data_IF_973025179200
#
_entry.id   IF_973025179200
#
_cell.length_a   1.000
_cell.length_b   1.000
_cell.length_c   1.000
_cell.angle_alpha   90.00
_cell.angle_beta   90.00
_cell.angle_gamma   90.00
#
_symmetry.space_group_name_H-M   'P 1'
#
loop_
_entity.id
_entity.type
_entity.pdbx_description
1 polymer ?
#
# COMPACT_ATOMS: atom_id res chain seq x y z
N UNK A 1 -6.02 1.26 -15.66
CA UNK A 1 -5.16 0.48 -14.67
C UNK A 1 -5.83 -0.47 -14.27
N UNK A 2 -5.22 -1.75 -14.07
CA UNK A 2 -5.68 -2.98 -13.46
C UNK A 2 -5.17 -2.35 -11.65
N UNK A 3 -5.99 -3.25 -10.53
CA UNK A 3 -5.83 -3.55 -9.23
C UNK A 3 -4.88 -4.39 -9.04
N UNK A 4 -3.60 -4.00 -7.72
CA UNK A 4 -3.15 -5.18 -7.91
C UNK A 4 -2.80 -5.14 -6.08
N UNK A 5 -2.64 -6.13 -5.32
CA UNK A 5 -2.26 -6.24 -3.89
C UNK A 5 -0.79 -6.53 -3.68
N UNK A 6 -0.71 -5.86 -3.12
CA UNK A 6 0.61 -5.07 -2.71
C UNK A 6 1.41 -5.75 -0.86
N UNK A 7 2.03 -6.19 -0.81
CA UNK A 7 2.33 -7.42 0.32
C UNK A 7 3.99 -6.50 1.07
N UNK A 8 3.57 -5.76 2.15
CA UNK A 8 4.91 -5.27 2.99
C UNK A 8 4.77 -5.43 4.25
N UNK A 9 5.55 -7.06 4.36
CA UNK A 9 5.77 -7.10 6.00
C UNK A 9 6.63 -7.14 6.67
N UNK A 10 6.45 -6.75 7.95
CA UNK A 10 7.26 -6.25 8.82
C UNK A 10 8.20 -4.65 8.36
N UNK A 11 7.51 -3.84 7.33
CA UNK A 11 8.50 -2.89 6.53
C UNK A 11 8.61 -1.88 7.47
N UNK A 12 8.06 -1.01 8.72
CA UNK A 12 8.19 -0.41 9.67
C UNK A 12 8.31 -0.74 11.30
N UNK A 13 9.76 0.00 11.50
CA UNK A 13 10.01 -0.22 13.10
C UNK A 13 8.64 0.33 13.82
N UNK A 14 7.67 1.33 13.47
CA UNK A 14 6.55 1.72 14.06
C UNK A 14 5.50 2.24 13.34
N UNK A 15 4.36 2.87 13.79
CA UNK A 15 3.83 3.28 13.75
C UNK A 15 4.43 5.03 12.60
N UNK A 16 5.08 5.94 13.75
CA UNK A 16 5.41 7.16 12.76
C UNK A 16 6.27 6.83 11.81
N UNK A 17 6.88 5.65 11.51
CA UNK A 17 7.88 6.07 10.33
C UNK A 17 6.91 5.31 9.42
N UNK A 18 5.72 4.45 9.34
CA UNK A 18 4.89 4.30 8.53
C UNK A 18 3.90 5.52 8.26
N UNK A 19 3.46 6.59 9.15
CA UNK A 19 3.03 7.51 8.98
C UNK A 19 3.74 8.56 7.88
N UNK A 20 5.19 8.27 7.88
CA UNK A 20 5.96 8.95 6.76
C UNK A 20 6.12 8.19 5.81
N UNK A 21 5.96 6.97 5.96
CA UNK A 21 6.44 6.45 4.30
C UNK A 21 4.66 6.48 3.66
N UNK A 22 3.74 6.95 4.07
CA UNK A 22 2.69 6.90 3.40
C UNK A 22 2.33 8.28 3.19
N UNK A 23 3.12 9.26 3.85
CA UNK A 23 3.19 10.56 3.38
C UNK A 23 4.04 10.75 1.96
N UNK A 24 5.06 10.64 1.91
CA UNK A 24 5.79 10.05 0.64
C UNK A 24 5.03 9.51 -0.60
N UNK A 25 4.47 8.45 -0.08
CA UNK A 25 3.71 7.59 -0.99
C UNK A 25 2.72 8.27 -1.28
N UNK A 26 2.23 9.12 -0.55
CA UNK A 26 0.87 10.04 -1.08
C UNK A 26 1.53 11.26 -2.09
N UNK A 27 2.79 12.05 -2.23
CA UNK A 27 3.42 12.44 -2.31
C UNK A 27 3.82 12.06 -4.24
N UNK A 28 4.47 11.16 -3.95
CA UNK A 28 5.06 10.42 -5.32
C UNK A 28 3.97 9.68 -6.12
N UNK A 29 2.66 9.32 -5.47
CA UNK A 29 1.22 8.84 -6.03
C UNK A 29 0.93 9.69 -6.75
N UNK A 30 0.23 10.79 -6.36
CA UNK A 30 0.23 12.31 -6.83
C UNK A 30 0.43 12.60 -8.21
N UNK A 31 2.00 12.61 -8.33
CA UNK A 31 2.61 13.51 -9.47
C UNK A 31 2.16 12.97 -10.79
N UNK A 32 2.06 13.79 -11.75
CA UNK A 32 1.61 13.26 -12.66
C UNK A 32 2.36 11.83 -13.53
N UNK A 33 2.02 11.10 -13.98
CA UNK A 33 2.98 10.28 -15.02
C UNK A 33 3.40 9.01 -13.86
N UNK A 34 3.13 9.24 -12.49
CA UNK A 34 3.46 8.19 -11.50
C UNK A 34 2.91 6.97 -12.09
N UNK A 35 1.82 6.73 -12.63
CA UNK A 35 0.83 6.03 -13.18
C UNK A 35 0.42 4.37 -12.17
N UNK A 36 0.18 4.79 -11.01
CA UNK A 36 -0.04 4.19 -9.93
C UNK A 36 -1.33 5.28 -9.11
N UNK A 37 -2.42 5.01 -8.46
CA UNK A 37 -3.36 5.13 -7.49
C UNK A 37 -3.60 4.32 -6.40
N UNK A 38 -3.18 5.05 -4.91
CA UNK A 38 -3.52 4.57 -3.95
C UNK A 38 -5.07 4.45 -3.79
N UNK A 39 -5.46 3.23 -3.26
CA UNK A 39 -7.19 2.82 -3.31
C UNK A 39 -7.18 2.73 -1.73
N UNK A 40 -6.29 1.65 -1.20
CA UNK A 40 -6.72 1.69 0.40
C UNK A 40 -5.23 0.39 0.95
N UNK A 41 -5.20 0.91 2.04
CA UNK A 41 -4.20 -0.26 3.04
C UNK A 41 -4.62 -0.44 4.14
N UNK A 42 -4.85 -2.13 4.44
CA UNK A 42 -4.64 -2.25 5.83
C UNK A 42 -3.52 -2.77 6.52
N UNK A 43 -3.08 -1.68 7.31
CA UNK A 43 -1.95 -2.02 8.85
C UNK A 43 -2.23 -3.18 9.50
N UNK A 44 -0.62 -3.94 9.25
CA UNK A 44 -0.74 -5.21 10.06
C UNK A 44 0.14 -4.98 11.53
N UNK A 45 -0.18 -5.41 12.41
CA UNK A 45 -0.04 -5.62 13.42
C UNK A 45 1.55 -7.04 13.43
N UNK A 46 2.03 -6.60 13.16
CA UNK A 46 2.55 -8.45 13.14
C UNK A 46 3.85 -8.65 14.14
N UNK A 47 3.47 -10.19 14.12
CA UNK A 47 4.19 -10.37 15.74
C UNK A 47 5.77 -10.72 16.33
N UNK A 48 6.61 -9.65 14.86
CA UNK A 48 7.79 -9.34 15.60
C UNK A 48 7.68 -7.88 16.20
N UNK A 49 6.34 -7.38 16.35
CA UNK A 49 6.44 -6.11 16.75
C UNK A 49 6.58 -4.82 16.07
N UNK A 50 6.56 -5.09 14.91
CA UNK A 50 6.69 -4.25 13.42
C UNK A 50 5.72 -4.24 13.00
N UNK A 51 5.56 -3.01 12.33
CA UNK A 51 3.88 -2.78 11.68
C UNK A 51 4.21 -3.06 9.61
N UNK A 52 3.46 -3.40 9.21
CA UNK A 52 3.13 -4.21 7.99
C UNK A 52 2.32 -3.51 6.98
N UNK A 53 2.02 -3.58 6.09
CA UNK A 53 0.31 -3.59 5.06
C UNK A 53 0.48 -4.35 4.18
N UNK A 54 -0.92 -4.35 3.90
CA UNK A 54 -1.76 -4.79 2.76
C UNK A 54 -2.22 -4.03 1.57
N UNK A 55 -1.65 -3.72 0.48
CA UNK A 55 -2.12 -2.48 -0.11
C UNK A 55 -3.02 -2.85 -1.08
N UNK A 56 -4.12 -1.83 -1.53
CA UNK A 56 -4.43 -2.26 -2.67
C UNK A 56 -4.21 -0.57 -3.65
N UNK A 57 -4.08 -1.12 -5.27
CA UNK A 57 -3.34 0.12 -6.23
C UNK A 57 -4.23 -0.03 -7.44
N UNK A 58 -4.33 0.69 -8.15
CA UNK A 58 -4.81 1.24 -9.19
C UNK A 58 -3.63 1.16 -10.36
N UNK A 59 -2.81 0.86 -10.82
CA UNK A 59 -1.36 1.13 -11.48
C UNK A 59 -1.58 0.50 -13.14
N UNK A 60 -0.62 1.23 -14.17
CA UNK A 60 -0.82 0.60 -15.27
C UNK A 60 0.11 -0.64 -15.42
N UNK A 61 0.82 -1.02 -14.41
CA UNK A 61 2.13 -2.24 -14.68
C UNK A 61 2.60 -2.24 -13.66
N UNK A 62 3.25 -3.75 -12.81
CA UNK A 62 3.68 -4.18 -11.77
C UNK A 62 5.36 -2.92 -12.13
N UNK A 63 5.81 -2.91 -12.85
CA UNK A 63 6.70 -2.13 -12.55
C UNK A 63 6.47 -0.36 -12.53
N UNK A 64 5.21 -0.05 -12.80
CA UNK A 64 4.78 1.34 -12.29
C UNK A 64 4.85 1.33 -10.72
N UNK A 65 4.89 -0.09 -10.34
CA UNK A 65 4.19 -0.04 -8.73
C UNK A 65 5.79 -0.50 -8.42
N UNK A 66 6.98 -0.71 -8.50
CA UNK A 66 7.76 -1.17 -8.55
C UNK A 66 9.28 0.52 -8.62
N UNK A 67 8.11 1.00 -9.51
CA UNK A 67 9.12 2.41 -9.64
C UNK A 67 9.09 3.76 -8.37
N UNK A 68 7.42 3.39 -8.20
CA UNK A 68 6.84 4.34 -7.12
C UNK A 68 6.75 4.03 -5.62
N UNK A 69 7.54 2.56 -5.20
CA UNK A 69 7.99 2.03 -4.41
C UNK A 69 9.33 2.65 -4.19
N UNK A 70 10.60 2.20 -5.29
CA UNK A 70 11.46 3.47 -5.29
C UNK A 70 11.44 4.58 -4.73
N UNK A 71 10.89 5.43 -5.67
CA UNK A 71 10.47 6.73 -5.16
C UNK A 71 10.65 7.21 -4.08
N UNK A 72 9.35 6.66 -3.27
CA UNK A 72 8.88 6.83 -2.18
C UNK A 72 9.80 5.93 -1.08
N UNK A 73 10.73 5.52 -1.61
CA UNK A 73 11.27 4.45 -0.47
C UNK A 73 10.32 3.59 0.46
N UNK A 74 9.78 3.02 -0.74
CA UNK A 74 8.95 1.87 0.41
C UNK A 74 9.22 0.58 -0.07
N UNK A 75 9.47 -0.34 1.15
CA UNK A 75 9.86 -1.80 1.04
C UNK A 75 8.58 -2.42 0.00
N UNK A 76 8.56 -3.89 -0.86
CA UNK A 76 7.68 -4.59 -0.96
C UNK A 76 8.04 -5.57 -1.38
N UNK A 77 7.34 -6.81 -0.46
CA UNK A 77 7.72 -8.05 -0.72
C UNK A 77 6.98 -8.55 -1.82
N UNK A 78 5.75 -8.07 -1.97
CA UNK A 78 5.06 -9.15 -3.29
C UNK A 78 3.93 -8.23 -3.58
N UNK A 79 3.89 -7.94 -5.62
CA UNK A 79 2.74 -7.71 -5.96
C UNK A 79 2.27 -8.66 -6.95
N UNK A 80 0.57 -8.93 -6.42
CA UNK A 80 -0.43 -9.81 -6.66
C UNK A 80 -1.43 -9.30 -7.88
N UNK A 81 -1.44 -9.31 -9.30
CA UNK A 81 -2.53 -8.67 -9.60
C UNK A 81 -4.00 -9.24 -9.43
N UNK A 82 -4.71 -8.38 -9.01
CA UNK A 82 -6.13 -8.58 -8.58
C UNK A 82 -7.07 -8.79 -9.85
N UNK A 83 -7.87 -10.39 -9.88
CA UNK A 83 -8.46 -10.73 -10.76
C UNK A 83 -9.89 -10.46 -10.94
N UNK A 84 -10.62 -10.65 -9.35
CA UNK A 84 -11.62 -10.10 -9.24
C UNK A 84 -12.06 -9.55 -8.17
N UNK A 85 -13.11 -8.81 -7.93
CA UNK A 85 -13.19 -8.09 -6.55
C UNK A 85 -14.92 -8.59 -5.71
N UNK A 86 -14.58 -9.21 -4.55
CA UNK A 86 -16.00 -9.98 -4.13
C UNK A 86 -16.22 -8.74 -2.77
N UNK A 87 -17.30 -7.63 -2.90
CA UNK A 87 -17.41 -6.72 -1.55
C UNK A 87 -18.99 -7.78 -1.45
N UNK A 88 -19.11 -7.68 -0.16
CA UNK A 88 -19.94 -8.54 1.25
C UNK A 88 -20.81 -7.21 1.30
N UNK A 89 -19.53 -6.66 2.49
CA UNK A 89 -19.64 -5.50 3.15
C UNK A 89 -19.05 -4.48 3.61
N UNK A 90 -18.87 -3.33 3.52
CA UNK A 90 -17.92 -2.58 3.36
C UNK A 90 -17.18 -2.49 4.77
N UNK A 91 -15.83 -2.55 4.92
CA UNK A 91 -14.75 -2.01 5.96
C UNK A 91 -15.67 -1.57 6.79
N UNK A 92 -15.06 -2.17 8.58
CA UNK A 92 -15.78 -1.21 9.58
C UNK A 92 -14.90 0.08 9.92
N UNK A 93 -15.92 0.87 10.52
CA UNK A 93 -15.43 1.86 10.72
C UNK A 93 -14.49 1.66 12.00
N UNK A 94 -12.94 2.22 12.16
CA UNK A 94 -12.10 1.91 12.98
C UNK A 94 -12.73 2.45 14.51
N UNK A 95 -12.32 1.82 15.45
CA UNK A 95 -12.80 1.74 17.22
C UNK A 95 -12.35 3.40 17.33
N UNK A 96 -13.21 4.15 18.14
CA UNK A 96 -13.03 5.52 18.68
C UNK A 96 -13.17 6.68 17.48
N UNK A 97 -13.39 6.03 16.23
CA UNK A 97 -13.59 7.30 14.70
C UNK A 97 -14.75 7.59 14.91
#
# INVERSE_FOLDING_TARGET
MELYAIMRRNGWATGPDLEAAAARSTTEGDKDGSGVRWIRSYVLAEESGQVGTFCIYEAESPEAIRAHADAADLPVDEIVPVADTVVVRPDPVPAGA
#
